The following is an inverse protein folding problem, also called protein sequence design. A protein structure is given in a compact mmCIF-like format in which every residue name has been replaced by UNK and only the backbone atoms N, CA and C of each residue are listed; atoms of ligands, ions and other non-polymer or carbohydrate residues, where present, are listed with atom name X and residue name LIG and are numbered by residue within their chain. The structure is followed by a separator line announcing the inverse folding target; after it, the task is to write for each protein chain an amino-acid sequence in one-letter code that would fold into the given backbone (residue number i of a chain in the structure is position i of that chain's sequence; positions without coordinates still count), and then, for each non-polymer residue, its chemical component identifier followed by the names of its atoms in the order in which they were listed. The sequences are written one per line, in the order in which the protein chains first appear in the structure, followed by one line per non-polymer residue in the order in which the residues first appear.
data_IF_497956507417
#
_entry.id   IF_497956507417
#
_cell.length_a   1.000
_cell.length_b   1.000
_cell.length_c   1.000
_cell.angle_alpha   90.00
_cell.angle_beta   90.00
_cell.angle_gamma   90.00
#
_symmetry.space_group_name_H-M   'P 1'
#
loop_
_entity.id
_entity.type
_entity.pdbx_description
1 polymer ?
#
# COMPACT_ATOMS: atom_id res chain seq x y z
N UNK A 1 -25.37 -5.92 9.76
CA UNK A 1 -25.09 -5.08 10.59
C UNK A 1 -23.97 -4.91 11.33
N UNK A 2 -23.49 -3.79 11.28
CA UNK A 2 -22.14 -3.94 11.69
C UNK A 2 -21.99 -4.42 13.41
N UNK A 3 -20.68 -4.78 14.00
CA UNK A 3 -20.26 -5.73 14.97
C UNK A 3 -19.60 -4.50 15.40
N UNK A 4 -20.32 -3.55 16.59
CA UNK A 4 -19.49 -2.40 17.10
C UNK A 4 -18.81 -2.81 18.28
N UNK A 5 -17.57 -3.23 19.11
CA UNK A 5 -17.19 -3.22 19.93
C UNK A 5 -16.92 -2.07 21.16
N UNK A 6 -17.11 -1.88 22.31
CA UNK A 6 -16.52 -0.43 22.97
C UNK A 6 -14.78 -1.21 23.42
N UNK A 7 -14.17 -0.30 23.21
CA UNK A 7 -12.39 -0.55 23.20
C UNK A 7 -12.24 -1.13 24.81
N UNK A 8 -12.73 -0.17 25.22
CA UNK A 8 -12.82 -0.75 27.34
C UNK A 8 -13.24 -2.10 27.75
N UNK A 9 -14.02 -2.65 26.65
CA UNK A 9 -14.37 -4.25 27.04
C UNK A 9 -13.76 -5.38 26.11
N UNK A 10 -12.92 -4.95 25.18
CA UNK A 10 -12.06 -6.08 24.37
C UNK A 10 -10.98 -6.62 25.51
N UNK A 11 -11.74 -7.75 25.60
CA UNK A 11 -10.29 -8.29 26.56
C UNK A 11 -9.59 -9.66 25.79
N UNK A 12 -8.38 -10.09 25.80
CA UNK A 12 -7.56 -11.54 25.33
C UNK A 12 -8.14 -12.44 25.04
N UNK A 13 -8.50 -12.99 24.41
CA UNK A 13 -9.33 -14.64 23.90
C UNK A 13 -8.51 -15.26 23.90
N UNK A 14 -8.64 -16.07 24.29
CA UNK A 14 -7.75 -17.56 23.58
C UNK A 14 -8.17 -17.86 22.95
N UNK A 15 -7.30 -18.56 21.04
CA UNK A 15 -7.90 -18.49 19.66
C UNK A 15 -7.61 -17.77 19.07
N UNK A 16 -7.35 -16.39 19.40
CA UNK A 16 -7.10 -15.26 17.99
C UNK A 16 -5.84 -15.15 18.01
N UNK A 17 -5.40 -15.64 16.88
CA UNK A 17 -3.86 -15.29 16.88
C UNK A 17 -3.91 -13.77 16.06
N UNK A 18 -2.49 -13.38 15.91
CA UNK A 18 -2.31 -11.73 14.89
C UNK A 18 -2.66 -12.69 13.41
N UNK A 19 -2.30 -14.01 12.82
CA UNK A 19 -2.98 -14.57 11.78
C UNK A 19 -4.28 -14.29 11.60
N UNK A 20 -5.05 -14.47 12.25
CA UNK A 20 -6.64 -14.34 11.61
C UNK A 20 -7.02 -13.06 11.85
N UNK A 21 -6.45 -12.13 12.38
CA UNK A 21 -7.44 -10.79 12.76
C UNK A 21 -6.20 -10.16 11.20
N UNK A 22 -5.63 -10.39 10.76
CA UNK A 22 -4.71 -9.98 9.57
C UNK A 22 -5.93 -10.48 8.31
N UNK A 23 -6.10 -11.85 8.27
CA UNK A 23 -6.70 -12.40 7.32
C UNK A 23 -8.06 -11.73 7.26
N UNK A 24 -8.61 -11.15 8.24
CA UNK A 24 -10.12 -10.53 7.90
C UNK A 24 -10.01 -8.96 7.28
N UNK A 25 -8.79 -8.44 7.95
CA UNK A 25 -8.54 -7.38 7.29
C UNK A 25 -8.31 -7.64 5.97
N UNK A 26 -7.51 -8.35 5.55
CA UNK A 26 -7.88 -8.81 3.96
C UNK A 26 -8.48 -8.98 3.32
N UNK A 27 -9.45 -9.70 3.55
CA UNK A 27 -10.82 -9.94 3.38
C UNK A 27 -11.60 -8.38 3.53
N UNK A 28 -11.71 -7.84 4.44
CA UNK A 28 -12.10 -6.11 4.23
C UNK A 28 -11.85 -5.48 2.94
N UNK A 29 -10.66 -5.26 2.90
CA UNK A 29 -9.37 -4.67 1.91
C UNK A 29 -10.10 -4.96 0.91
N UNK A 30 -10.50 -6.13 -0.14
CA UNK A 30 -10.61 -6.96 -1.22
C UNK A 30 -12.00 -6.37 -1.55
N UNK A 31 -12.79 -6.09 -0.28
CA UNK A 31 -14.40 -5.90 -0.75
C UNK A 31 -14.39 -4.26 -0.21
N UNK A 32 -13.49 -3.84 -0.41
CA UNK A 32 -13.58 -2.22 0.01
C UNK A 32 -13.32 -1.38 -1.40
N UNK A 33 -13.42 -0.38 -1.46
CA UNK A 33 -13.61 0.77 -3.03
C UNK A 33 -12.10 0.71 -3.05
N UNK A 34 -11.06 0.66 -1.74
CA UNK A 34 -9.27 0.38 -2.28
C UNK A 34 -8.97 -0.55 -2.71
N UNK A 35 -9.25 -1.50 -2.01
CA UNK A 35 -9.16 -2.73 -3.05
C UNK A 35 -9.66 -2.93 -4.09
N UNK A 36 -10.89 -2.79 -4.36
CA UNK A 36 -11.42 -2.60 -6.35
C UNK A 36 -10.03 -1.67 -6.77
N UNK A 37 -9.94 -0.62 -6.45
CA UNK A 37 -9.12 0.77 -7.09
C UNK A 37 -7.42 0.01 -7.16
N UNK A 38 -7.42 -1.12 -6.26
CA UNK A 38 -5.31 -1.87 -5.79
C UNK A 38 -5.45 -3.18 -6.95
N UNK A 39 -6.22 -3.41 -7.58
CA UNK A 39 -6.97 -4.60 -8.01
C UNK A 39 -6.90 -4.09 -9.43
N UNK A 40 -7.03 -2.74 -10.15
CA UNK A 40 -6.67 -1.80 -11.25
C UNK A 40 -5.20 -2.11 -11.92
N UNK A 41 -4.08 -2.06 -10.64
CA UNK A 41 -3.17 -1.70 -11.35
C UNK A 41 -2.13 -2.78 -10.98
N UNK A 42 -1.17 -3.35 -11.87
CA UNK A 42 -0.43 -4.35 -12.01
C UNK A 42 0.82 -3.69 -11.16
N UNK A 43 0.84 -3.40 -9.96
CA UNK A 43 1.59 -2.50 -9.20
C UNK A 43 3.65 -3.27 -9.89
N UNK A 44 3.49 -4.80 -9.99
CA UNK A 44 4.33 -5.52 -9.79
C UNK A 44 5.17 -5.28 -11.37
N UNK A 45 4.33 -5.07 -12.45
CA UNK A 45 4.78 -5.19 -13.64
C UNK A 45 5.25 -3.95 -14.07
N UNK A 46 4.69 -2.72 -12.92
CA UNK A 46 5.01 -1.41 -13.32
C UNK A 46 5.73 -1.06 -12.68
N UNK A 47 6.43 -1.33 -11.61
CA UNK A 47 7.52 -1.65 -11.40
C UNK A 47 8.77 -1.99 -11.89
N UNK A 48 9.14 -3.29 -12.77
CA UNK A 48 9.77 -3.84 -13.39
C UNK A 48 9.65 -3.01 -14.62
N UNK A 49 8.82 -2.49 -15.43
CA UNK A 49 8.89 -1.32 -16.41
C UNK A 49 9.55 -0.61 -15.87
N UNK A 50 9.31 0.06 -14.78
CA UNK A 50 10.40 1.83 -14.37
C UNK A 50 11.51 1.10 -13.80
N UNK A 51 11.91 -0.49 -13.77
CA UNK A 51 13.18 -0.82 -13.48
C UNK A 51 13.68 -0.17 -11.85
N UNK A 52 12.57 -0.52 -11.12
CA UNK A 52 12.91 0.01 -9.85
C UNK A 52 13.38 -2.02 -9.60
N UNK A 53 13.90 -1.42 -8.86
CA UNK A 53 14.56 -3.19 -8.33
C UNK A 53 15.19 -2.97 -6.65
N UNK A 54 14.86 -4.21 -5.64
CA UNK A 54 15.25 -4.14 -4.67
C UNK A 54 16.60 -4.03 -4.34
N UNK A 55 17.34 -3.03 -3.25
CA UNK A 55 18.52 -2.64 -3.05
C UNK A 55 19.02 -4.16 -2.41
N UNK A 56 20.06 -4.95 -2.60
CA UNK A 56 20.65 -5.69 -2.15
C UNK A 56 21.23 -5.64 -1.30
N UNK A 57 22.06 -4.66 -1.38
CA UNK A 57 22.88 -4.46 -0.11
C UNK A 57 22.71 -3.03 0.81
N UNK A 58 22.33 -2.94 1.94
CA UNK A 58 22.36 -1.75 3.27
C UNK A 58 21.43 -2.19 3.73
N UNK A 59 20.17 -0.58 4.34
CA UNK A 59 19.36 -1.32 5.02
C UNK A 59 18.07 -1.89 4.08
N UNK A 60 17.23 -2.77 4.80
CA UNK A 60 15.87 -3.00 4.14
C UNK A 60 15.08 -1.65 3.86
N UNK A 61 14.88 -1.57 2.54
CA UNK A 61 13.96 -0.70 2.45
C UNK A 61 12.77 -1.10 2.48
N UNK A 62 11.78 -0.35 3.39
CA UNK A 62 10.46 -0.44 4.27
C UNK A 62 8.96 -0.91 3.05
N UNK A 63 9.85 -0.10 1.56
CA UNK A 63 8.86 -0.18 0.80
C UNK A 63 9.61 -1.02 -0.25
N UNK A 64 8.80 -2.30 -0.87
CA UNK A 64 9.31 -3.04 -2.24
C UNK A 64 9.15 -1.83 -3.37
N UNK A 65 9.19 -2.23 -4.66
CA UNK A 65 9.52 -1.18 -5.78
C UNK A 65 7.96 -1.28 -6.26
N UNK A 66 6.91 -2.13 -6.07
CA UNK A 66 5.72 -2.38 -6.19
C UNK A 66 4.91 -1.35 -5.30
N UNK A 67 5.41 -1.59 -4.09
CA UNK A 67 4.56 -0.43 -3.23
C UNK A 67 5.03 1.08 -2.93
N UNK A 68 6.22 1.35 -3.99
CA UNK A 68 6.87 2.87 -3.82
C UNK A 68 5.62 3.31 -4.95
N UNK A 69 4.77 2.40 -5.78
CA UNK A 69 4.28 2.94 -7.20
C UNK A 69 2.75 3.01 -5.95
N UNK A 70 2.57 1.86 -5.76
CA UNK A 70 1.13 1.91 -4.75
C UNK A 70 1.08 3.30 -3.91
N UNK A 71 2.22 3.73 -2.88
CA UNK A 71 2.54 4.36 -2.43
C UNK A 71 1.95 5.95 -2.87
N UNK A 72 2.50 6.05 -4.40
CA UNK A 72 1.87 6.83 -5.17
C UNK A 72 0.81 7.00 -5.72
N UNK A 73 0.00 6.18 -5.58
CA UNK A 73 -1.71 6.22 -5.72
C UNK A 73 -2.32 6.02 -5.20
N UNK A 74 -1.96 5.86 -4.06
CA UNK A 74 -2.40 6.10 -2.83
C UNK A 74 -2.77 7.73 -2.57
N UNK A 75 -1.44 8.20 -2.62
CA UNK A 75 -1.27 9.78 -2.70
C UNK A 75 -2.24 10.46 -3.41
N UNK A 76 -2.54 10.26 -4.57
CA UNK A 76 -2.81 10.74 -6.02
C UNK A 76 -4.54 10.76 -5.28
N UNK A 77 -4.90 9.26 -5.06
CA UNK A 77 -6.86 8.81 -4.69
C UNK A 77 -6.40 9.97 -3.46
N UNK A 78 -6.16 9.90 -2.25
CA UNK A 78 -6.42 10.71 -1.55
C UNK A 78 -6.29 12.59 -1.29
N UNK A 79 -5.47 12.34 -1.88
CA UNK A 79 -5.08 14.42 -2.15
C UNK A 79 -4.54 14.61 -1.01
N UNK A 80 -3.62 13.47 0.19
CA UNK A 80 -3.31 13.51 1.44
C UNK A 80 -1.85 14.52 0.77
N UNK A 81 -1.17 15.43 1.79
CA UNK A 81 -0.19 15.97 1.70
C UNK A 81 1.21 14.72 2.11
N UNK A 82 2.12 14.69 2.06
CA UNK A 82 3.30 13.85 2.11
C UNK A 82 2.94 13.98 4.03
N UNK A 83 2.98 14.43 4.64
CA UNK A 83 2.80 14.62 6.39
C UNK A 83 1.60 13.69 6.32
N UNK A 84 0.16 14.41 6.04
CA UNK A 84 -1.03 13.47 6.09
C UNK A 84 -1.00 11.86 5.93
N UNK A 85 -0.26 11.75 4.74
CA UNK A 85 -0.21 10.64 4.13
C UNK A 85 0.56 9.28 5.18
N UNK A 86 1.70 9.77 5.45
CA UNK A 86 2.46 9.39 6.43
C UNK A 86 1.46 9.00 7.66
N UNK A 87 0.64 9.92 7.91
CA UNK A 87 0.05 9.80 9.87
C UNK A 87 -1.16 8.99 9.57
N UNK A 88 -1.56 8.96 8.43
CA UNK A 88 -2.68 7.78 7.91
C UNK A 88 -2.31 6.52 7.63
N UNK A 89 -1.41 6.06 6.88
CA UNK A 89 -0.74 5.23 7.30
C UNK A 89 -0.82 4.83 8.02
N UNK A 90 -0.14 4.87 8.89
CA UNK A 90 0.48 4.55 10.14
C UNK A 90 -1.25 4.07 11.00
N UNK A 91 -1.93 4.83 10.96
CA UNK A 91 -3.09 4.44 11.49
C UNK A 91 -4.81 4.39 10.60
N UNK A 92 -3.98 3.71 9.26
CA UNK A 92 -5.34 2.79 9.00
C UNK A 92 -4.57 1.51 8.24
N UNK A 93 -4.73 0.28 8.39
CA UNK A 93 -4.58 -0.72 8.27
C UNK A 93 -5.11 -1.05 6.18
N UNK A 94 -6.04 -0.52 6.06
CA UNK A 94 -6.46 -0.68 4.93
C UNK A 94 -5.40 0.08 3.86
N UNK A 95 -4.88 1.12 4.05
CA UNK A 95 -3.62 1.89 3.39
C UNK A 95 -2.58 1.30 3.69
N UNK A 96 -2.70 0.26 4.47
CA UNK A 96 -1.13 -0.53 4.77
C UNK A 96 -1.22 -1.75 3.84
N UNK A 97 -2.08 -2.47 3.87
CA UNK A 97 -2.63 -3.11 2.89
C UNK A 97 -2.68 -3.24 1.50
N UNK A 98 -2.93 -1.78 0.79
CA UNK A 98 -2.47 -1.03 -0.03
C UNK A 98 -1.47 -1.16 -0.85
N UNK A 99 -0.62 -0.58 -0.18
CA UNK A 99 0.73 -0.27 -0.04
C UNK A 99 2.11 -1.82 0.42
N UNK A 100 1.27 -3.40 0.73
CA UNK A 100 1.70 -4.17 1.41
C UNK A 100 2.89 -4.21 2.21
N UNK A 101 2.45 -3.37 2.94
CA UNK A 101 3.22 -3.46 4.06
C UNK A 101 2.21 -3.36 5.40
N UNK A 102 3.20 -3.63 6.36
CA UNK A 102 2.48 -3.74 7.98
C UNK A 102 3.29 -3.20 9.06
N UNK A 103 2.47 -2.03 9.79
CA UNK A 103 3.29 -1.15 10.46
C UNK A 103 3.30 -1.94 11.72
N UNK A 104 3.86 -1.84 12.58
CA UNK A 104 4.23 -2.11 14.09
C UNK A 104 3.65 -0.70 14.90
N UNK A 105 2.73 -0.67 15.16
CA UNK A 105 2.22 0.44 16.06
C UNK A 105 3.14 1.12 17.22
N UNK A 106 4.28 0.15 17.88
CA UNK A 106 5.16 0.69 18.52
C UNK A 106 6.60 1.23 17.83
N UNK A 107 6.48 0.95 16.20
CA UNK A 107 7.28 1.59 15.63
C UNK A 107 6.94 2.58 14.45
N UNK A 108 6.03 3.68 14.30
CA UNK A 108 5.58 3.91 13.30
C UNK A 108 6.48 4.55 12.53
N UNK A 109 6.13 5.16 11.17
CA UNK A 109 6.49 5.87 10.47
C UNK A 109 7.26 7.70 11.03
N UNK A 110 8.00 8.02 11.22
CA UNK A 110 8.72 9.32 11.73
C UNK A 110 8.64 9.95 10.70
N UNK A 111 9.50 9.67 9.72
CA UNK A 111 9.79 10.64 8.51
C UNK A 111 9.36 10.62 7.53
N UNK A 112 8.32 11.77 7.16
CA UNK A 112 7.56 12.02 5.91
C UNK A 112 8.02 12.56 4.84
N UNK A 113 9.79 12.59 5.09
CA UNK A 113 10.35 12.76 3.52
C UNK A 113 10.72 11.50 3.15
N UNK A 114 10.34 10.06 3.37
CA UNK A 114 10.11 9.09 2.91
C UNK A 114 9.10 9.86 1.29
N UNK A 115 8.20 10.27 1.82
CA UNK A 115 7.56 10.24 0.55
C UNK A 115 8.16 11.02 -0.64
N UNK A 116 8.82 12.38 -0.01
CA UNK A 116 9.22 12.71 -1.07
C UNK A 116 10.33 12.13 -1.98
N UNK A 117 10.97 11.32 -1.31
CA UNK A 117 12.18 10.84 -1.59
C UNK A 117 11.52 9.24 -2.65
N UNK A 118 10.39 8.75 -2.18
CA UNK A 118 10.12 7.85 -3.21
C UNK A 118 9.91 8.41 -4.57
N UNK A 119 8.83 9.55 -4.32
CA UNK A 119 7.99 10.57 -5.70
C UNK A 119 9.34 10.67 -6.34
N UNK A 120 10.65 11.16 -6.18
CA UNK A 120 11.84 11.63 -6.58
C UNK A 120 12.36 10.43 -7.00
N UNK A 121 12.68 9.46 -6.95
CA UNK A 121 12.89 8.21 -7.74
C UNK A 121 11.88 7.47 -8.30
N UNK A 122 11.00 7.82 -8.18
CA UNK A 122 9.83 6.95 -9.11
C UNK A 122 9.90 8.04 -10.32
N UNK A 123 9.97 9.62 -10.09
CA UNK A 123 9.81 10.41 -11.52
C UNK A 123 11.27 10.06 -12.08
N UNK A 124 12.37 10.50 -11.18
CA UNK A 124 13.42 10.07 -12.37
C UNK A 124 13.88 8.37 -13.24
N UNK A 125 12.33 7.60 -13.05
CA UNK A 125 12.75 6.48 -13.91
C UNK A 125 11.52 6.24 -14.94
N UNK A 126 10.65 7.60 -14.76
CA UNK A 126 9.48 7.43 -15.26
C UNK A 126 9.32 6.94 -16.98
N UNK A 127 8.73 6.01 -17.68
CA UNK A 127 8.90 5.81 -18.97
C UNK A 127 7.21 5.57 -18.81
N UNK A 128 6.54 6.71 -19.48
CA UNK A 128 5.24 7.01 -19.89
C UNK A 128 4.85 5.85 -20.54
N UNK A 129 5.78 5.53 -21.71
CA UNK A 129 4.91 4.61 -22.88
C UNK A 129 5.14 3.08 -22.27
N UNK A 130 5.91 2.76 -21.79
CA UNK A 130 6.37 1.51 -21.15
C UNK A 130 5.39 1.45 -20.30
N UNK A 131 4.50 2.42 -19.33
CA UNK A 131 4.12 2.27 -18.21
C UNK A 131 2.41 2.10 -19.22
N UNK A 132 2.13 2.99 -20.13
CA UNK A 132 0.73 3.12 -20.85
C UNK A 132 0.33 1.27 -21.14
N UNK A 133 1.39 1.05 -21.87
CA UNK A 133 1.40 -0.14 -22.26
C UNK A 133 1.28 -1.23 -21.30
N UNK A 134 1.51 -1.31 -20.18
CA UNK A 134 1.51 -2.23 -19.42
C UNK A 134 -0.03 -2.16 -18.31
N UNK A 135 -0.62 -1.15 -18.54
CA UNK A 135 -2.01 -0.49 -17.74
C UNK A 135 -2.98 -0.99 -19.00
N UNK A 136 -2.74 -0.67 -20.19
CA UNK A 136 -3.58 -1.37 -21.34
C UNK A 136 -3.69 -2.92 -21.55
N UNK A 137 -2.54 -3.24 -21.17
CA UNK A 137 -3.11 -4.69 -21.68
C UNK A 137 -3.22 -5.22 -20.79
N UNK A 138 -2.94 -5.03 -19.13
CA UNK A 138 -3.94 -5.60 -17.65
C UNK A 138 -4.98 -5.16 -17.77
N UNK A 139 -5.96 -3.93 -18.14
CA UNK A 139 -7.02 -3.45 -18.43
C UNK A 139 -8.07 -3.98 -19.18
N UNK A 140 -7.37 -4.74 -19.92
CA UNK A 140 -7.78 -5.60 -21.38
C UNK A 140 -8.35 -7.13 -20.31
N UNK A 141 -7.51 -7.30 -19.86
CA UNK A 141 -7.61 -8.70 -19.12
C UNK A 141 -8.62 -8.50 -18.15
N UNK A 142 -8.96 -7.64 -17.40
CA UNK A 142 -9.63 -7.53 -16.23
C UNK A 142 -11.06 -7.22 -16.96
N UNK A 143 -11.17 -6.21 -17.67
CA UNK A 143 -12.26 -5.57 -18.65
C UNK A 143 -12.92 -6.82 -19.44
N UNK A 144 -14.16 -7.77 -18.99
CA UNK A 144 -14.95 -8.54 -19.31
C UNK A 144 -15.86 -7.96 -19.77
#
# INVERSE_FOLDING_TARGET
MAKIQNISEIHPTLGFTEFDIIEKYRKSFHESELGRLHSVFPFERMAKAMGLSEQRLGRRNIFSPSAKIALMVLKAYTGFSDRQLVEHLNGNIHYQMFCGIMINPSFPITNYKIVSAIRNEIASRLDIDSLQEVLASHLSLIHI
#
